data_IF_735176356478
#
_entry.id   IF_735176356478
#
_cell.length_a   1.000
_cell.length_b   1.000
_cell.length_c   1.000
_cell.angle_alpha   90.00
_cell.angle_beta   90.00
_cell.angle_gamma   90.00
#
_symmetry.space_group_name_H-M   'P 1'
#
loop_
_entity.id
_entity.type
_entity.pdbx_description
1 polymer ?
#
# COMPACT_ATOMS: atom_id res chain seq x y z
N UNK A 1 19.99 5.86 19.24
CA UNK A 1 18.99 5.92 17.33
C UNK A 1 17.98 6.37 17.90
N UNK A 2 17.51 7.73 17.36
CA UNK A 2 16.32 8.61 17.34
C UNK A 2 14.91 7.28 16.63
N UNK A 3 14.06 7.70 17.81
CA UNK A 3 12.94 7.00 17.14
C UNK A 3 12.54 7.25 16.07
N UNK A 4 12.45 8.83 15.31
CA UNK A 4 12.85 8.91 14.43
C UNK A 4 12.48 8.47 12.81
N UNK A 5 13.37 7.24 13.32
CA UNK A 5 14.12 6.35 12.17
C UNK A 5 14.16 5.11 12.21
N UNK A 6 12.54 4.51 12.55
CA UNK A 6 12.14 3.74 12.78
C UNK A 6 11.12 3.74 11.42
N UNK A 7 10.20 4.55 11.64
CA UNK A 7 9.38 4.50 10.36
C UNK A 7 9.76 5.04 8.71
N UNK A 8 10.36 5.29 8.63
CA UNK A 8 11.54 5.39 7.63
C UNK A 8 12.64 3.79 7.02
N UNK A 9 12.92 3.29 8.47
CA UNK A 9 13.45 2.06 8.27
C UNK A 9 12.43 0.69 7.90
N UNK A 10 10.93 1.01 8.44
CA UNK A 10 9.76 0.06 8.30
C UNK A 10 9.37 0.08 6.78
N UNK A 11 9.56 1.26 6.43
CA UNK A 11 8.82 1.65 4.70
C UNK A 11 10.45 1.29 3.92
N UNK A 12 11.20 1.21 4.12
CA UNK A 12 12.81 0.55 3.05
C UNK A 12 12.42 -0.49 3.36
N UNK A 13 12.36 -1.78 4.28
CA UNK A 13 11.90 -3.02 4.91
C UNK A 13 10.94 -3.18 3.89
N UNK A 14 9.57 -2.31 4.00
CA UNK A 14 8.68 -3.18 3.47
C UNK A 14 8.77 -2.78 1.73
N UNK A 15 9.24 -1.93 1.80
CA UNK A 15 9.60 -2.13 -0.41
C UNK A 15 10.55 -2.65 -0.96
N UNK A 16 11.55 -3.13 0.13
CA UNK A 16 12.01 -4.37 -0.35
C UNK A 16 11.55 -5.57 -0.16
N UNK A 17 10.28 -5.75 0.65
CA UNK A 17 9.34 -6.95 0.38
C UNK A 17 8.54 -7.12 -0.76
N UNK A 18 8.24 -5.68 -0.95
CA UNK A 18 7.12 -5.71 -2.16
C UNK A 18 7.56 -5.96 -3.12
N UNK A 19 8.97 -5.33 -3.45
CA UNK A 19 9.91 -5.61 -4.82
C UNK A 19 10.00 -7.04 -4.89
N UNK A 20 10.56 -7.85 -3.76
CA UNK A 20 11.02 -9.10 -3.92
C UNK A 20 9.41 -10.30 -4.05
N UNK A 21 8.46 -9.77 -3.76
CA UNK A 21 7.09 -10.23 -3.55
C UNK A 21 7.02 -10.14 -5.34
N UNK A 22 7.10 -8.83 -5.97
CA UNK A 22 5.71 -8.86 -7.32
C UNK A 22 7.31 -9.49 -7.98
N UNK A 23 8.55 -9.36 -7.86
CA UNK A 23 9.67 -10.36 -8.74
C UNK A 23 9.08 -11.88 -8.57
N UNK A 24 8.79 -12.45 -7.86
CA UNK A 24 8.49 -14.08 -7.46
C UNK A 24 6.65 -14.31 -7.71
N UNK A 25 6.05 -13.43 -7.75
CA UNK A 25 4.57 -13.96 -7.62
C UNK A 25 4.08 -13.52 -9.52
N UNK A 26 3.95 -14.47 -9.75
CA UNK A 26 3.08 -14.67 -11.67
C UNK A 26 1.75 -13.47 -11.54
N UNK A 27 1.61 -13.47 -12.91
CA UNK A 27 0.41 -12.69 -12.81
C UNK A 27 -0.77 -13.59 -12.80
N UNK A 28 -2.05 -13.76 -12.56
CA UNK A 28 -2.78 -14.11 -11.96
C UNK A 28 -3.87 -14.38 -13.14
N UNK A 29 -4.85 -14.86 -13.57
CA UNK A 29 -5.65 -15.02 -14.35
C UNK A 29 -6.62 -13.43 -13.90
N UNK A 30 -6.99 -13.31 -12.50
CA UNK A 30 -7.88 -12.26 -12.56
C UNK A 30 -7.46 -10.88 -12.63
N UNK A 31 -5.98 -11.15 -12.39
CA UNK A 31 -5.23 -9.59 -12.14
C UNK A 31 -5.62 -9.44 -13.95
N UNK A 32 -5.03 -10.24 -14.62
CA UNK A 32 -5.35 -9.85 -16.50
C UNK A 32 -6.22 -9.97 -17.30
N UNK A 33 -7.43 -10.47 -16.14
CA UNK A 33 -9.14 -9.66 -16.52
C UNK A 33 -9.34 -8.15 -16.38
N UNK A 34 -8.94 -7.94 -14.91
CA UNK A 34 -8.61 -6.56 -14.85
C UNK A 34 -8.35 -5.80 -15.57
N UNK A 35 -7.14 -6.29 -16.20
CA UNK A 35 -6.11 -5.54 -16.70
C UNK A 35 -7.05 -5.23 -18.44
N UNK A 36 -7.44 -6.81 -18.86
CA UNK A 36 -7.52 -6.42 -20.44
C UNK A 36 -9.17 -5.98 -20.56
N UNK A 37 -9.67 -6.97 -19.59
CA UNK A 37 -10.98 -6.92 -20.05
C UNK A 37 -12.23 -6.22 -19.34
N UNK A 38 -11.97 -5.60 -18.02
CA UNK A 38 -12.42 -4.25 -17.24
C UNK A 38 -12.58 -3.38 -18.09
N UNK A 39 -13.77 -2.41 -16.58
CA UNK A 39 -13.50 -0.59 -17.30
C UNK A 39 -13.17 -0.51 -15.81
N UNK A 40 -13.32 -0.94 -14.58
CA UNK A 40 -13.22 -0.01 -13.48
C UNK A 40 -11.94 1.10 -13.34
N UNK A 41 -12.12 1.59 -11.80
CA UNK A 41 -11.19 2.05 -11.39
C UNK A 41 -9.31 1.51 -11.28
N UNK A 42 -9.69 0.60 -11.28
CA UNK A 42 -8.54 -0.43 -10.42
C UNK A 42 -7.33 -0.26 -12.39
N UNK A 43 -8.50 -0.85 -13.16
CA UNK A 43 -8.22 -1.19 -14.72
C UNK A 43 -7.19 0.24 -15.05
N UNK A 44 -7.79 1.40 -15.15
CA UNK A 44 -7.43 2.51 -15.25
C UNK A 44 -5.92 2.88 -14.69
N UNK A 45 -6.01 2.86 -13.55
CA UNK A 45 -5.03 2.49 -12.35
C UNK A 45 -3.51 1.69 -13.44
N UNK A 46 -3.77 0.81 -13.34
CA UNK A 46 -2.96 -0.34 -14.08
C UNK A 46 -2.48 -0.48 -15.28
N UNK A 47 -3.58 0.31 -16.41
CA UNK A 47 -3.27 0.52 -17.55
C UNK A 47 -2.12 2.31 -17.21
N UNK A 48 -2.76 2.94 -16.92
CA UNK A 48 -2.19 4.32 -16.54
C UNK A 48 -0.78 4.06 -16.42
N UNK A 49 0.07 2.70 -15.24
CA UNK A 49 0.90 3.08 -15.00
C UNK A 49 1.99 2.08 -15.90
N UNK A 50 1.41 0.92 -16.36
CA UNK A 50 1.98 0.00 -17.65
C UNK A 50 2.58 1.34 -19.00
N UNK A 51 1.73 1.76 -19.12
CA UNK A 51 1.49 3.01 -20.58
C UNK A 51 2.37 3.89 -20.12
N UNK A 52 2.95 4.38 -18.67
CA UNK A 52 4.13 5.36 -18.20
C UNK A 52 5.49 4.29 -18.13
N UNK A 53 5.62 3.02 -17.85
CA UNK A 53 6.44 2.70 -17.14
C UNK A 53 7.24 1.20 -17.88
N UNK A 54 6.13 0.92 -18.65
CA UNK A 54 6.10 0.02 -19.80
C UNK A 54 5.33 -1.25 -19.47
N UNK A 55 5.15 -2.27 -20.33
CA UNK A 55 4.63 -3.41 -19.82
C UNK A 55 5.17 -4.46 -19.08
N UNK A 56 5.50 -4.56 -17.74
CA UNK A 56 5.59 -5.14 -17.15
C UNK A 56 5.06 -5.37 -15.62
N UNK A 57 5.73 -6.65 -14.89
CA UNK A 57 5.18 -7.18 -13.76
C UNK A 57 5.32 -5.85 -12.61
N UNK A 58 6.55 -5.05 -12.13
CA UNK A 58 6.38 -4.28 -11.61
C UNK A 58 5.65 -2.79 -11.80
N UNK A 59 5.29 -2.44 -13.20
CA UNK A 59 4.62 -1.19 -13.78
C UNK A 59 2.84 -1.35 -13.21
N UNK A 60 2.53 -3.06 -13.54
CA UNK A 60 1.18 -3.28 -13.56
C UNK A 60 0.98 -3.33 -11.52
N UNK A 61 1.72 -3.53 -11.02
CA UNK A 61 1.34 -3.57 -9.52
C UNK A 61 1.78 -2.20 -9.05
N UNK A 62 2.51 -1.22 -9.57
CA UNK A 62 3.75 -0.50 -8.98
C UNK A 62 2.27 1.12 -8.18
N UNK A 63 1.18 0.93 -8.75
CA UNK A 63 0.36 1.67 -8.53
C UNK A 63 -0.09 1.42 -7.17
N UNK A 64 -0.66 0.17 -7.12
CA UNK A 64 -1.22 -0.75 -5.67
C UNK A 64 -0.10 -0.36 -4.56
N UNK A 65 1.39 -0.79 -5.10
CA UNK A 65 2.28 -0.83 -4.29
C UNK A 65 2.23 0.90 -3.43
N UNK A 66 2.53 1.70 -4.22
CA UNK A 66 1.95 3.28 -3.90
C UNK A 66 1.26 3.70 -3.08
N UNK A 67 -0.22 3.12 -3.07
CA UNK A 67 -1.39 2.87 -2.20
C UNK A 67 -1.08 2.59 -0.89
N UNK A 68 -0.34 1.41 -0.81
CA UNK A 68 -0.11 0.91 0.08
C UNK A 68 1.02 1.52 1.23
N UNK A 69 2.29 2.09 0.50
CA UNK A 69 2.98 3.06 1.06
C UNK A 69 2.60 4.06 1.48
N UNK A 70 1.44 4.76 1.39
CA UNK A 70 0.99 6.03 1.46
C UNK A 70 -0.38 5.70 2.95
N UNK A 71 -1.01 4.14 2.74
CA UNK A 71 -1.80 3.47 3.89
C UNK A 71 -0.82 3.54 5.16
N UNK A 72 0.48 3.16 4.89
CA UNK A 72 1.22 3.13 6.10
C UNK A 72 1.73 4.74 7.23
N UNK A 73 1.78 5.69 5.87
CA UNK A 73 2.13 7.05 6.28
C UNK A 73 0.76 7.31 7.03
N UNK A 74 -0.66 7.09 6.69
CA UNK A 74 -1.88 7.54 7.11
C UNK A 74 -1.88 6.33 8.68
N UNK A 75 -1.35 5.56 8.59
CA UNK A 75 -1.71 4.28 9.79
C UNK A 75 -0.73 4.90 10.72
N UNK A 76 0.49 5.49 10.46
CA UNK A 76 1.30 6.43 11.19
C UNK A 76 0.48 7.86 12.17
N UNK A 77 0.08 8.38 11.03
CA UNK A 77 -0.36 9.56 11.45
C UNK A 77 -1.84 9.65 11.92
N UNK A 78 -2.41 8.26 12.27
CA UNK A 78 -3.90 8.30 12.44
C UNK A 78 -3.62 7.90 14.00
N UNK A 79 -2.31 7.15 13.96
CA UNK A 79 -1.67 6.28 15.56
C UNK A 79 -1.36 7.81 16.49
N UNK A 80 -1.09 8.85 15.76
CA UNK A 80 -0.73 9.80 16.66
C UNK A 80 -2.09 10.52 17.22
N UNK A 81 -3.44 10.26 17.16
CA UNK A 81 -4.75 10.80 17.72
C UNK A 81 -4.84 10.05 18.58
N UNK A 82 -4.84 8.48 18.91
CA UNK A 82 -4.81 7.41 19.82
C UNK A 82 -3.91 7.50 20.99
N UNK A 83 -2.57 6.85 20.36
CA UNK A 83 -1.55 6.42 20.82
C UNK A 83 -0.92 7.37 21.93
N UNK A 84 -0.26 7.25 23.19
CA UNK A 84 0.52 8.68 23.72
C UNK A 84 1.23 8.41 23.54
N UNK A 85 2.24 6.75 23.62
CA UNK A 85 3.35 6.32 24.03
C UNK A 85 4.14 6.18 22.14
N UNK A 86 5.62 6.90 21.91
CA UNK A 86 5.93 6.96 20.83
C UNK A 86 6.21 5.20 20.31
N UNK A 87 6.64 4.32 21.42
CA UNK A 87 6.84 3.35 21.16
C UNK A 87 5.66 2.30 20.26
N UNK A 88 4.10 2.66 20.93
CA UNK A 88 3.19 2.00 20.15
C UNK A 88 2.71 2.73 18.92
N UNK A 89 3.00 3.82 18.48
CA UNK A 89 2.77 4.41 17.48
C UNK A 89 3.92 3.22 16.69
N UNK A 90 4.69 3.17 17.03
CA UNK A 90 5.59 1.96 15.51
C UNK A 90 5.32 0.87 15.34
N UNK A 91 4.92 0.56 16.49
CA UNK A 91 4.21 -0.59 16.83
C UNK A 91 3.10 -0.81 15.68
N UNK A 92 2.20 -0.06 16.54
CA UNK A 92 0.72 -0.29 15.18
C UNK A 92 1.27 -0.05 13.61
N UNK A 93 2.13 0.86 13.91
CA UNK A 93 2.46 0.38 11.97
C UNK A 93 3.12 -0.71 11.69
N UNK A 94 4.16 -1.09 12.80
CA UNK A 94 4.50 -2.60 12.36
C UNK A 94 3.65 -3.92 11.94
N UNK A 95 2.63 -3.54 12.93
CA UNK A 95 1.55 -4.64 13.13
C UNK A 95 0.57 -3.92 11.84
N UNK A 96 0.38 -3.29 11.29
CA UNK A 96 -0.23 -2.93 9.96
C UNK A 96 0.45 -3.55 8.80
N UNK A 97 1.64 -3.49 8.82
CA UNK A 97 2.35 -3.87 7.87
C UNK A 97 2.78 -5.26 7.56
N UNK A 98 2.70 -6.13 9.01
CA UNK A 98 3.09 -6.92 8.90
C UNK A 98 1.52 -7.81 8.85
N UNK A 99 0.72 -7.21 8.39
CA UNK A 99 -0.67 -8.15 8.42
C UNK A 99 -0.17 -8.69 7.11
N UNK A 100 -0.57 -9.87 6.49
CA UNK A 100 -0.50 -10.48 5.49
C UNK A 100 -1.25 -10.22 4.62
N UNK A 101 -2.26 -10.01 4.86
CA UNK A 101 -4.00 -9.42 3.64
C UNK A 101 -3.31 -8.17 2.92
N UNK A 102 -3.20 -7.11 4.30
CA UNK A 102 -2.32 -5.65 3.85
C UNK A 102 -1.82 -5.98 2.32
N UNK A 103 -0.41 -6.70 2.75
CA UNK A 103 0.61 -6.62 2.05
C UNK A 103 0.30 -7.61 0.88
N UNK A 104 -0.69 -8.60 0.96
CA UNK A 104 -1.17 -9.24 -0.33
C UNK A 104 -2.03 -8.50 -1.00
N UNK A 105 -2.63 -7.56 -0.61
CA UNK A 105 -3.46 -6.84 -0.99
C UNK A 105 -2.86 -6.12 -2.13
N UNK A 106 -1.11 -5.40 -1.58
CA UNK A 106 -0.86 -4.27 -2.77
C UNK A 106 0.04 -5.14 -3.44
N UNK A 107 0.62 -6.89 -3.03
CA UNK A 107 1.29 -7.37 -4.66
C UNK A 107 0.41 -7.76 -5.62
N UNK A 108 -1.16 -6.97 -5.24
CA UNK A 108 -2.10 -8.03 -6.44
C UNK A 108 -2.96 -6.66 -6.96
N UNK A 109 -2.83 -6.92 -8.37
CA UNK A 109 -3.58 -6.18 -8.98
C UNK A 109 -5.10 -5.96 -8.73
N UNK A 110 -6.03 -5.43 -7.38
CA UNK A 110 -7.28 -5.51 -6.96
C UNK A 110 -7.52 -4.31 -6.30
N UNK A 111 -8.82 -4.33 -6.11
CA UNK A 111 -9.67 -3.27 -5.24
C UNK A 111 -9.44 -2.74 -3.66
N UNK A 112 -8.53 -3.46 -3.08
CA UNK A 112 -8.69 -4.30 -1.90
C UNK A 112 -7.37 -2.63 -1.17
N UNK A 113 -6.62 -2.87 -1.91
CA UNK A 113 -5.52 -1.58 -1.69
C UNK A 113 -5.84 -0.09 -1.77
N UNK A 114 -6.87 -0.03 -2.39
CA UNK A 114 -7.21 1.26 -2.53
C UNK A 114 -8.38 1.83 -1.90
N UNK A 115 -8.63 0.65 -1.57
CA UNK A 115 -10.11 0.87 -0.27
C UNK A 115 -9.67 0.83 0.93
N UNK A 116 -8.62 0.47 1.57
CA UNK A 116 -7.93 0.51 2.30
C UNK A 116 -7.38 1.82 2.49
N UNK A 117 -6.67 2.54 1.42
CA UNK A 117 -5.90 3.65 1.23
C UNK A 117 -7.02 4.76 1.45
N UNK A 118 -8.00 4.61 0.82
CA UNK A 118 -9.04 5.42 0.88
C UNK A 118 -10.11 5.57 2.60
N UNK A 119 -10.08 4.62 2.78
CA UNK A 119 -10.86 4.10 4.00
C UNK A 119 -9.84 5.13 5.10
N UNK A 120 -8.50 4.77 5.51
CA UNK A 120 -7.47 5.41 6.23
C UNK A 120 -7.58 7.24 6.54
N UNK A 121 -7.70 7.36 4.55
CA UNK A 121 -7.69 8.83 4.22
C UNK A 121 -8.76 9.85 4.50
N UNK A 122 -9.87 8.94 4.68
CA UNK A 122 -11.42 9.10 5.11
C UNK A 122 -11.02 9.98 6.92
N UNK A 123 -10.66 8.33 7.46
CA UNK A 123 -10.32 8.65 9.04
C UNK A 123 -9.60 9.87 8.99
N UNK A 124 -8.80 9.58 8.62
CA UNK A 124 -7.46 10.78 8.91
C UNK A 124 -8.02 12.14 9.00
N UNK A 125 -8.63 12.35 7.45
CA UNK A 125 -9.37 13.95 7.18
C UNK A 125 -9.91 13.96 8.60
N UNK A 126 -11.06 12.86 8.92
CA UNK A 126 -12.36 12.87 9.70
C UNK A 126 -11.47 13.77 10.92
N UNK A 127 -10.33 12.95 11.51
CA UNK A 127 -10.01 13.17 12.74
C UNK A 127 -8.73 14.43 12.70
N UNK A 128 -8.95 14.62 11.67
CA UNK A 128 -7.68 16.13 11.08
C UNK A 128 -9.15 17.46 11.06
N UNK A 129 -10.35 17.50 11.25
CA UNK A 129 -11.59 18.11 11.13
C UNK A 129 -11.84 19.15 9.92
N UNK A 130 -11.28 17.97 8.86
CA UNK A 130 -10.65 18.88 7.59
C UNK A 130 -11.58 18.29 6.64
#
# INVERSE_FOLDING_TARGET
MSIRLFLPLIIFVDIAFLLYGVSNISISYREAEIFYDQRNFVHYLAQFSTTLFGQNDLALRLPFMIFHLLSIVLMYKISLFYLRLKMDRIISVLVFVMLPGVTSAALLVNSATVSIFFTLLFLYLFLTDL
#
